data_IF_706378656553
#
_entry.id   IF_706378656553
#
_cell.length_a   1.000
_cell.length_b   1.000
_cell.length_c   1.000
_cell.angle_alpha   90.00
_cell.angle_beta   90.00
_cell.angle_gamma   90.00
#
_symmetry.space_group_name_H-M   'P 1'
#
loop_
_entity.id
_entity.type
_entity.pdbx_description
1 polymer ?
#
# COMPACT_ATOMS: atom_id res chain seq x y z
N UNK A 1 14.46 5.31 -1.62
CA UNK A 1 13.44 6.01 -0.93
C UNK A 1 13.21 5.57 0.49
N UNK A 2 13.27 6.08 1.46
CA UNK A 2 13.05 6.32 2.73
C UNK A 2 11.57 5.94 3.50
N UNK A 3 10.84 5.60 4.44
CA UNK A 3 9.47 5.71 5.44
C UNK A 3 9.69 7.18 5.61
N UNK A 4 10.36 7.93 6.34
CA UNK A 4 10.54 9.10 6.31
C UNK A 4 10.28 10.25 5.11
N UNK A 5 10.33 9.82 4.20
CA UNK A 5 10.45 10.88 2.95
C UNK A 5 8.83 10.45 1.98
N UNK A 6 8.32 8.93 2.67
CA UNK A 6 7.22 9.10 2.50
C UNK A 6 6.06 9.87 3.07
N UNK A 7 6.72 9.11 4.54
CA UNK A 7 5.58 9.60 5.48
C UNK A 7 5.57 10.97 4.77
N UNK A 8 6.73 12.27 5.16
CA UNK A 8 6.70 13.91 4.34
C UNK A 8 5.87 14.25 3.67
N UNK A 9 5.97 13.06 2.16
CA UNK A 9 5.17 13.48 0.66
C UNK A 9 3.74 13.28 1.39
N UNK A 10 3.19 12.02 2.04
CA UNK A 10 1.93 11.64 2.17
C UNK A 10 1.23 12.95 2.82
N UNK A 11 1.54 13.06 4.34
CA UNK A 11 1.39 14.27 5.21
C UNK A 11 1.27 15.86 4.50
N UNK A 12 1.94 15.87 3.33
CA UNK A 12 2.46 17.71 2.45
C UNK A 12 0.77 17.24 1.90
N UNK A 13 0.17 16.09 1.26
CA UNK A 13 -0.63 15.74 0.08
C UNK A 13 -1.93 15.92 0.50
N UNK A 14 -2.67 17.14 -0.30
CA UNK A 14 -3.87 17.60 0.01
C UNK A 14 -5.21 16.57 0.52
N UNK A 15 -4.70 15.57 -0.52
CA UNK A 15 -6.05 14.59 -0.76
C UNK A 15 -6.20 13.13 0.39
N UNK A 16 -4.58 12.90 0.91
CA UNK A 16 -4.58 11.71 1.37
C UNK A 16 -4.14 11.60 2.96
N UNK A 17 -3.66 13.18 3.12
CA UNK A 17 -3.23 13.70 4.40
C UNK A 17 -3.83 13.29 5.54
N UNK A 18 -5.36 12.79 5.75
CA UNK A 18 -5.99 12.70 6.78
C UNK A 18 -6.94 11.28 6.82
N UNK A 19 -6.31 10.16 6.02
CA UNK A 19 -6.91 8.89 5.50
C UNK A 19 -5.66 7.96 5.24
N UNK A 20 -4.39 8.70 5.67
CA UNK A 20 -2.83 7.90 4.91
C UNK A 20 -2.89 7.14 6.56
N UNK A 21 -2.96 5.84 6.77
CA UNK A 21 -2.59 5.17 7.61
C UNK A 21 -1.29 4.62 7.76
N UNK A 22 -0.18 5.35 6.70
CA UNK A 22 1.68 5.37 7.25
C UNK A 22 1.75 4.32 6.09
N UNK A 23 3.18 3.73 6.60
CA UNK A 23 3.98 3.35 6.00
C UNK A 23 4.59 1.53 6.93
N UNK A 24 4.18 0.62 6.01
CA UNK A 24 4.50 -0.74 7.18
C UNK A 24 5.30 -1.67 6.08
N UNK A 25 6.01 -2.48 6.49
CA UNK A 25 6.15 -3.35 5.81
C UNK A 25 5.46 -4.56 6.19
N UNK A 26 5.75 -5.71 5.17
CA UNK A 26 4.56 -6.33 4.76
C UNK A 26 3.66 -7.39 5.86
N UNK A 27 4.73 -7.69 6.77
CA UNK A 27 4.48 -8.39 8.01
C UNK A 27 4.06 -7.73 9.01
N UNK A 28 3.72 -6.23 9.13
CA UNK A 28 2.97 -5.55 9.85
C UNK A 28 1.87 -4.51 9.26
N UNK A 29 1.38 -5.25 8.59
CA UNK A 29 0.10 -4.80 7.79
C UNK A 29 -1.15 -4.66 8.38
N UNK A 30 -1.60 -4.03 8.81
CA UNK A 30 -2.37 -3.79 10.29
C UNK A 30 -3.77 -5.24 9.62
N UNK A 31 -4.15 -5.48 11.31
CA UNK A 31 -5.70 -6.65 10.64
C UNK A 31 -6.54 -5.89 10.06
N UNK A 32 -6.84 -5.17 10.70
CA UNK A 32 -8.07 -3.91 10.21
C UNK A 32 -7.70 -2.93 9.76
N UNK A 33 -8.20 -2.10 8.56
CA UNK A 33 -7.78 -0.50 8.28
C UNK A 33 -8.32 0.45 9.05
N UNK A 34 -9.28 0.49 9.92
CA UNK A 34 -10.18 1.26 10.41
C UNK A 34 -10.77 2.52 9.61
N UNK A 35 -10.67 4.07 9.86
CA UNK A 35 -11.10 4.68 8.93
C UNK A 35 -10.08 4.88 7.39
N UNK A 36 -8.67 4.30 7.70
CA UNK A 36 -7.54 4.66 6.77
C UNK A 36 -8.36 4.45 5.86
N UNK A 37 -7.98 5.21 4.19
CA UNK A 37 -7.96 4.54 3.26
C UNK A 37 -6.96 4.48 2.03
N UNK A 38 -5.41 4.69 2.77
CA UNK A 38 -4.74 4.16 2.03
C UNK A 38 -3.03 4.02 2.77
N UNK A 39 -2.41 3.35 2.45
CA UNK A 39 -0.88 2.85 2.79
C UNK A 39 -0.01 2.53 1.79
N UNK A 40 1.02 3.40 2.32
CA UNK A 40 2.42 2.33 1.49
C UNK A 40 3.23 1.23 2.28
N UNK A 41 3.03 -0.07 1.67
CA UNK A 41 3.16 -1.13 1.54
C UNK A 41 5.32 -1.49 1.27
N UNK A 42 5.81 -1.98 2.15
CA UNK A 42 6.82 -2.81 1.72
C UNK A 42 6.91 -4.16 1.28
N UNK A 43 7.36 -4.36 0.33
CA UNK A 43 6.99 -6.06 0.29
C UNK A 43 7.86 -6.75 0.84
N UNK A 44 9.14 -6.11 1.48
CA UNK A 44 9.99 -6.40 2.74
C UNK A 44 9.58 -6.90 3.87
N UNK A 45 10.29 -7.58 4.24
CA UNK A 45 9.68 -7.92 6.06
C UNK A 45 10.11 -6.64 7.18
N UNK A 46 10.05 -6.11 8.03
CA UNK A 46 10.42 -5.33 9.33
C UNK A 46 11.75 -5.18 9.13
N UNK A 47 12.24 -6.86 9.51
CA UNK A 47 13.45 -6.78 9.33
C UNK A 47 14.48 -6.75 8.55
N UNK A 48 14.43 -6.25 7.03
CA UNK A 48 14.67 -6.18 6.03
C UNK A 48 15.48 -4.85 5.92
N UNK A 49 15.93 -4.53 4.61
CA UNK A 49 16.75 -2.88 4.71
C UNK A 49 15.49 -2.08 3.81
N UNK A 50 14.14 -2.47 3.19
CA UNK A 50 13.38 -2.12 2.47
C UNK A 50 13.08 -1.34 1.31
N UNK A 51 13.59 -2.06 0.53
CA UNK A 51 14.15 -1.35 -1.30
C UNK A 51 12.69 -0.71 -2.36
N UNK A 52 11.50 -1.85 -1.92
CA UNK A 52 10.49 -2.04 -2.89
C UNK A 52 9.02 -1.46 -2.24
N UNK A 53 8.59 -0.56 -2.62
CA UNK A 53 7.01 -0.24 -1.95
C UNK A 53 6.00 0.00 -3.04
N UNK A 54 5.11 -0.39 -2.91
CA UNK A 54 3.32 -0.74 -3.13
C UNK A 54 2.79 0.52 -2.85
N UNK A 55 1.68 1.26 -3.45
CA UNK A 55 0.67 2.02 -2.73
C UNK A 55 -0.70 1.32 -2.50
N UNK A 56 -1.05 1.37 -1.47
CA UNK A 56 -2.43 0.65 -1.46
C UNK A 56 -4.04 2.19 -1.28
N UNK A 57 -4.73 1.81 -1.66
CA UNK A 57 -6.13 2.51 -1.65
C UNK A 57 -7.38 1.87 -1.26
N UNK A 58 -8.14 1.96 -0.25
CA UNK A 58 -9.41 1.35 -0.62
C UNK A 58 -10.47 3.16 -0.95
N UNK A 59 -11.47 2.93 -1.52
CA UNK A 59 -12.88 3.52 -1.77
C UNK A 59 -13.70 3.69 -0.96
N UNK A 60 -14.87 4.31 -1.01
CA UNK A 60 -15.84 4.03 -0.36
C UNK A 60 -16.50 3.37 -0.07
N UNK A 61 -16.73 2.41 -1.10
CA UNK A 61 -17.40 0.88 -1.57
C UNK A 61 -16.24 -0.24 -1.06
N UNK A 62 -15.46 -0.18 -0.56
CA UNK A 62 -14.92 -0.93 -0.05
C UNK A 62 -14.21 -2.31 -1.23
N UNK A 63 -14.13 -1.17 -2.24
CA UNK A 63 -12.84 -1.94 -3.54
C UNK A 63 -11.29 -1.42 -2.57
N UNK A 64 -10.60 -2.13 -3.16
CA UNK A 64 -9.36 -1.86 -2.80
C UNK A 64 -8.53 -1.67 -4.52
N UNK A 65 -7.97 -0.88 -4.55
CA UNK A 65 -6.73 -0.39 -5.66
C UNK A 65 -5.41 -0.59 -5.08
N UNK A 66 -5.17 -1.88 -5.93
CA UNK A 66 -3.59 -2.03 -5.27
C UNK A 66 -2.59 -1.78 -6.62
N UNK A 67 -1.71 -0.95 -6.28
CA UNK A 67 -0.73 -0.05 -7.25
C UNK A 67 0.49 -1.13 -7.07
N UNK A 68 1.81 -1.01 -8.69
CA UNK A 68 2.89 -1.41 -8.72
C UNK A 68 3.36 -0.97 -9.40
N UNK A 69 4.16 -0.55 -9.58
CA UNK A 69 5.08 0.08 -10.50
C UNK A 69 5.56 -0.49 -11.52
N UNK A 70 6.27 -1.84 -11.41
CA UNK A 70 6.16 -3.01 -11.91
C UNK A 70 5.03 -3.51 -12.43
N UNK A 71 4.04 -3.62 -12.24
CA UNK A 71 2.63 -3.79 -13.46
C UNK A 71 2.55 -5.43 -12.58
N UNK A 72 2.60 -6.28 -11.66
CA UNK A 72 2.63 -7.23 -11.34
C UNK A 72 1.75 -7.36 -10.16
N UNK A 73 0.84 -8.53 -9.72
CA UNK A 73 0.15 -8.61 -8.90
C UNK A 73 0.52 -8.66 -7.41
N UNK A 74 -0.33 -8.67 -6.56
CA UNK A 74 0.61 -8.85 -4.71
C UNK A 74 1.01 -9.71 -4.53
N UNK A 75 2.21 -10.00 -3.91
CA UNK A 75 2.54 -11.09 -3.20
C UNK A 75 1.37 -11.57 -2.27
N UNK A 76 1.66 -12.62 -1.60
CA UNK A 76 0.67 -13.35 -0.56
C UNK A 76 0.01 -12.98 0.18
N UNK A 77 0.66 -12.63 1.12
CA UNK A 77 0.85 -11.54 2.22
C UNK A 77 -0.04 -10.41 2.38
N UNK A 78 0.97 -9.47 1.14
CA UNK A 78 -0.26 -8.33 0.77
C UNK A 78 -2.09 -8.89 0.58
N UNK A 79 -2.14 -9.75 -0.31
CA UNK A 79 -3.57 -9.84 -0.97
C UNK A 79 -4.29 -10.57 0.16
N UNK A 80 -3.24 -11.46 1.02
CA UNK A 80 -4.57 -11.41 2.34
C UNK A 80 -4.81 -10.90 3.14
N UNK A 81 -3.96 -9.74 3.39
CA UNK A 81 -4.63 -8.41 3.78
C UNK A 81 -5.48 -7.28 3.09
N UNK A 82 -5.00 -7.35 1.89
CA UNK A 82 -6.57 -7.13 0.93
C UNK A 82 -7.88 -8.08 1.10
N UNK A 83 -7.52 -8.97 0.96
CA UNK A 83 -9.09 -9.93 1.14
C UNK A 83 -9.37 -9.60 2.38
N UNK A 84 -9.16 -9.60 2.88
CA UNK A 84 -9.62 -9.56 4.99
C UNK A 84 -10.40 -8.16 4.60
N UNK A 85 -9.81 -6.92 3.94
CA UNK A 85 -10.61 -5.35 4.31
C UNK A 85 -11.28 -5.07 2.87
N UNK A 86 -11.65 -5.49 1.72
CA UNK A 86 -12.05 -5.24 0.98
C UNK A 86 -12.86 -6.58 0.12
N UNK A 87 -14.08 -6.28 -0.44
CA UNK A 87 -14.90 -7.31 -1.28
C UNK A 87 -14.19 -7.25 -2.71
N UNK A 88 -13.02 -6.42 -3.78
CA UNK A 88 -12.96 -6.54 -4.83
C UNK A 88 -11.69 -6.21 -4.39
N UNK A 89 -10.53 -6.17 -5.66
CA UNK A 89 -8.87 -5.82 -5.62
C UNK A 89 -9.24 -5.58 -7.23
N UNK A 90 -9.09 -4.39 -7.93
CA UNK A 90 -8.38 -3.93 -8.60
C UNK A 90 -6.56 -3.77 -8.84
N UNK A 91 -5.88 -4.05 -9.66
CA UNK A 91 -4.60 -3.62 -10.06
C UNK A 91 -3.87 -3.23 -11.07
N UNK A 92 -3.02 -2.51 -11.58
CA UNK A 92 -2.28 -1.92 -12.43
C UNK A 92 -1.67 -3.04 -12.89
N UNK A 93 -1.88 -3.97 -14.31
CA UNK A 93 -0.79 -4.56 -15.14
C UNK A 93 -0.14 -3.57 -15.86
N UNK A 94 -0.05 -2.69 -16.37
CA UNK A 94 0.51 -1.61 -16.78
C UNK A 94 2.43 -1.22 -16.20
N UNK A 95 3.39 -1.71 -16.89
CA UNK A 95 4.59 -1.14 -16.21
C UNK A 95 4.91 0.27 -16.33
N UNK A 96 4.83 1.09 -15.28
CA UNK A 96 5.95 2.04 -15.20
C UNK A 96 6.96 2.86 -15.23
N UNK A 97 7.76 1.42 -14.41
CA UNK A 97 8.96 1.88 -14.02
C UNK A 97 9.60 0.40 -14.28
N UNK A 98 10.80 0.72 -14.87
CA UNK A 98 11.72 -0.72 -15.29
C UNK A 98 12.69 -1.19 -14.57
N UNK A 99 13.36 -2.30 -14.12
CA UNK A 99 14.48 -3.10 -13.10
C UNK A 99 15.46 -2.17 -13.73
#
# INVERSE_FOLDING_TARGET
MNTQALLRLAHSHPKIKRTFGGVSASDMLPEKRGHYQSFIVNTDSSISTGQHWQAVFFDNNQNYVFFRSYGTYPIEIIKKCIDRNSIRMDWNSQILQAI
#
